data_IF_587762720638
#
_entry.id   IF_587762720638
#
_cell.length_a   1.000
_cell.length_b   1.000
_cell.length_c   1.000
_cell.angle_alpha   90.00
_cell.angle_beta   90.00
_cell.angle_gamma   90.00
#
_symmetry.space_group_name_H-M   'P 1'
#
loop_
_entity.id
_entity.type
_entity.pdbx_description
1 polymer ?
#
# COMPACT_ATOMS: atom_id res chain seq x y z
N UNK A 1 2.80 42.39 17.55
CA UNK A 1 2.80 42.33 16.22
C UNK A 1 3.18 40.91 15.98
N UNK A 2 2.50 39.64 16.09
CA UNK A 2 3.26 38.70 15.39
C UNK A 2 2.71 38.47 14.27
N UNK A 3 4.15 38.68 13.22
CA UNK A 3 3.57 38.34 11.66
C UNK A 3 3.85 36.61 11.40
N UNK A 4 3.13 36.31 10.92
CA UNK A 4 2.83 34.46 10.89
C UNK A 4 3.70 34.66 9.34
N UNK A 5 4.61 34.15 9.25
CA UNK A 5 5.92 33.57 8.11
C UNK A 5 4.65 32.84 7.36
N UNK A 6 4.20 32.93 6.04
CA UNK A 6 3.22 32.41 5.48
C UNK A 6 4.66 31.85 4.34
N UNK A 7 4.89 30.47 4.35
CA UNK A 7 5.02 30.28 2.58
C UNK A 7 4.89 30.18 1.24
N UNK A 8 4.98 30.59 0.66
CA UNK A 8 4.40 30.29 -0.29
C UNK A 8 4.00 29.34 -0.93
N UNK A 9 2.87 28.88 -2.11
CA UNK A 9 2.50 27.82 -2.23
C UNK A 9 3.20 26.76 -3.06
N UNK A 10 3.30 25.38 -2.00
CA UNK A 10 4.43 24.12 -2.15
C UNK A 10 6.01 24.86 -1.42
N UNK A 11 6.19 25.38 -0.45
CA UNK A 11 7.06 25.20 0.39
C UNK A 11 6.73 25.63 1.54
N UNK A 12 7.52 24.71 2.55
CA UNK A 12 7.59 24.80 4.50
C UNK A 12 8.45 24.78 4.74
N UNK A 13 8.37 24.79 6.09
CA UNK A 13 9.56 25.15 7.44
C UNK A 13 9.84 26.24 8.05
N UNK A 14 10.49 26.53 9.09
CA UNK A 14 10.86 27.98 9.34
C UNK A 14 11.19 29.06 8.80
N UNK A 15 12.05 28.60 7.48
CA UNK A 15 12.16 29.90 6.82
C UNK A 15 11.98 29.53 4.81
N UNK A 16 10.73 28.73 4.97
CA UNK A 16 10.52 28.39 3.65
C UNK A 16 11.39 27.79 2.45
N UNK A 17 12.38 27.34 3.22
CA UNK A 17 13.03 26.83 2.17
C UNK A 17 12.95 25.09 1.80
N UNK A 18 11.90 24.86 2.92
CA UNK A 18 11.52 22.98 2.05
C UNK A 18 10.40 22.99 1.37
N UNK A 19 11.11 22.23 0.36
CA UNK A 19 9.13 21.99 -0.62
C UNK A 19 8.29 21.32 0.17
N UNK A 20 7.15 22.04 0.39
CA UNK A 20 6.07 20.95 1.05
C UNK A 20 5.74 19.91 -0.24
N UNK A 21 5.51 18.84 0.48
CA UNK A 21 4.71 17.46 -0.62
C UNK A 21 3.19 17.79 -0.77
N UNK A 22 2.71 17.17 -1.23
CA UNK A 22 1.07 16.98 -1.77
C UNK A 22 0.83 16.24 0.33
N UNK A 23 -0.39 17.23 0.60
CA UNK A 23 -0.96 17.02 1.88
C UNK A 23 -1.39 15.20 2.11
N UNK A 24 -1.71 14.57 0.81
CA UNK A 24 -1.79 13.07 0.60
C UNK A 24 -0.40 12.06 1.39
N UNK A 25 0.62 12.97 0.77
CA UNK A 25 2.02 11.98 1.11
C UNK A 25 2.18 11.68 2.18
N UNK A 26 1.65 12.10 3.49
CA UNK A 26 1.82 11.98 5.20
C UNK A 26 1.05 10.89 5.37
N UNK A 27 -0.26 10.86 4.77
CA UNK A 27 -1.08 9.53 4.97
C UNK A 27 -0.01 8.12 4.52
N UNK A 28 0.52 8.13 3.20
CA UNK A 28 1.29 6.75 2.84
C UNK A 28 3.12 6.95 2.79
N UNK A 29 3.39 7.93 3.50
CA UNK A 29 4.49 7.68 3.10
C UNK A 29 5.27 9.15 3.91
N UNK A 30 6.38 9.62 3.19
CA UNK A 30 7.23 10.37 4.03
C UNK A 30 7.91 11.22 2.78
N UNK A 31 7.09 12.81 3.63
CA UNK A 31 8.04 13.94 2.41
C UNK A 31 9.59 14.17 2.59
N UNK A 32 10.57 13.90 1.81
CA UNK A 32 11.41 14.55 1.85
C UNK A 32 12.23 15.34 0.49
N UNK A 33 12.35 16.85 0.97
CA UNK A 33 12.79 17.63 -0.20
C UNK A 33 12.14 18.19 -1.13
N UNK A 34 10.46 18.03 -0.63
CA UNK A 34 9.17 18.02 -1.81
C UNK A 34 9.14 16.39 -2.56
N UNK A 35 9.71 15.57 -2.42
CA UNK A 35 9.64 14.58 -2.96
C UNK A 35 8.83 13.27 -1.88
N UNK A 36 7.41 12.39 -2.29
CA UNK A 36 7.30 11.84 -1.33
C UNK A 36 7.99 9.98 -1.46
N UNK A 37 8.57 9.89 -0.33
CA UNK A 37 9.05 8.71 -0.52
C UNK A 37 7.77 7.72 0.45
N UNK A 38 7.43 6.81 -0.74
CA UNK A 38 6.45 5.98 0.00
C UNK A 38 5.95 5.13 0.26
N UNK A 39 5.06 4.42 1.21
CA UNK A 39 5.30 3.46 2.33
C UNK A 39 5.13 1.80 1.22
N UNK A 40 5.59 0.90 1.85
CA UNK A 40 5.18 -0.55 1.57
C UNK A 40 4.03 -0.70 0.65
N UNK A 41 3.50 -0.71 -0.28
CA UNK A 41 2.65 -1.21 -1.09
C UNK A 41 1.86 0.19 -1.98
N UNK A 42 2.32 1.20 -1.69
CA UNK A 42 1.95 2.39 -2.17
C UNK A 42 3.28 3.08 -3.42
N UNK A 43 2.24 3.87 -4.45
CA UNK A 43 2.72 4.03 -5.41
C UNK A 43 2.59 5.18 -5.92
N UNK A 44 3.24 6.07 -6.70
CA UNK A 44 3.39 7.24 -7.31
C UNK A 44 3.49 8.58 -6.86
N UNK A 45 3.28 9.40 -7.10
CA UNK A 45 4.28 10.80 -7.10
C UNK A 45 3.40 11.14 -5.55
N UNK A 46 2.76 10.68 -5.26
CA UNK A 46 2.15 11.28 -3.59
C UNK A 46 1.63 10.58 -2.90
N UNK A 47 2.20 9.23 -3.24
CA UNK A 47 1.84 7.75 -2.92
C UNK A 47 0.02 7.50 -2.30
N UNK A 48 -0.59 7.95 -3.44
CA UNK A 48 -1.91 8.02 -3.65
C UNK A 48 -2.50 6.81 -3.97
N UNK A 49 -1.48 6.13 -5.20
CA UNK A 49 -1.38 4.51 -6.00
C UNK A 49 -1.07 3.42 -5.07
N UNK A 50 -2.38 2.62 -4.84
CA UNK A 50 -2.21 0.97 -4.30
C UNK A 50 -1.20 0.78 -5.14
N UNK A 51 -0.11 0.05 -5.04
CA UNK A 51 0.90 -0.82 -5.71
C UNK A 51 0.23 -2.47 -5.89
N UNK A 52 -0.50 -2.85 -5.10
CA UNK A 52 -1.14 -4.01 -4.74
C UNK A 52 -2.44 -3.57 -4.66
N UNK A 53 -3.35 -4.44 -5.66
CA UNK A 53 -5.36 -4.64 -5.08
C UNK A 53 -5.35 -4.74 -3.94
N UNK A 54 -6.15 -3.58 -3.36
CA UNK A 54 -6.53 -3.55 -1.88
C UNK A 54 -5.39 -3.83 -0.67
N UNK A 55 -4.25 -3.48 -1.00
CA UNK A 55 -2.80 -3.78 -0.07
C UNK A 55 -3.25 -5.29 0.20
N UNK A 56 -3.32 -6.06 -0.50
CA UNK A 56 -3.34 -7.41 -0.53
C UNK A 56 -4.06 -7.85 0.60
N UNK A 57 -5.44 -6.88 1.23
CA UNK A 57 -6.37 -7.14 1.84
C UNK A 57 -6.68 -8.08 3.44
N UNK A 58 -4.73 -7.04 3.81
CA UNK A 58 -4.84 -7.40 5.37
C UNK A 58 -4.52 -8.78 5.57
N UNK A 59 -4.29 -9.60 4.51
CA UNK A 59 -4.28 -11.10 4.16
C UNK A 59 -2.72 -11.30 3.99
N UNK A 60 -2.01 -10.68 3.52
CA UNK A 60 -0.79 -10.91 2.88
C UNK A 60 0.06 -9.72 3.22
N UNK A 61 1.14 -9.21 2.45
CA UNK A 61 2.00 -8.49 2.53
C UNK A 61 2.44 -8.02 0.94
N UNK A 62 2.28 -7.04 0.54
CA UNK A 62 2.53 -6.12 -0.79
C UNK A 62 3.95 -6.35 -0.57
N UNK A 63 4.76 -6.63 -1.67
CA UNK A 63 6.22 -6.83 -2.27
C UNK A 63 6.64 -6.63 -3.38
N UNK A 64 7.20 -5.88 -3.56
CA UNK A 64 8.03 -5.45 -4.45
C UNK A 64 8.89 -6.47 -5.13
N UNK A 65 8.99 -7.09 -6.52
CA UNK A 65 9.91 -7.76 -7.25
C UNK A 65 10.02 -7.21 -8.60
N UNK A 66 10.79 -8.16 -8.98
CA UNK A 66 11.57 -7.68 -10.60
C UNK A 66 10.64 -7.02 -11.56
N UNK A 67 9.06 -7.78 -11.38
CA UNK A 67 7.97 -7.67 -12.39
C UNK A 67 7.36 -6.62 -11.77
N UNK A 68 7.33 -6.02 -10.29
CA UNK A 68 6.00 -5.20 -9.80
C UNK A 68 6.13 -5.35 -8.45
N UNK A 69 4.83 -4.37 -7.71
CA UNK A 69 4.44 -4.54 -6.95
C UNK A 69 3.76 -5.66 -6.98
N UNK A 70 3.37 -6.99 -6.49
CA UNK A 70 2.82 -8.34 -5.95
C UNK A 70 2.34 -8.70 -4.66
N UNK A 71 1.35 -9.07 -4.24
CA UNK A 71 0.91 -9.59 -3.25
C UNK A 71 2.09 -11.69 -2.64
N UNK A 72 2.38 -11.47 -1.59
CA UNK A 72 2.93 -12.56 -0.68
C UNK A 72 1.26 -12.89 0.26
N UNK A 73 0.60 -13.87 0.01
CA UNK A 73 -0.80 -14.03 1.06
C UNK A 73 -0.16 -15.06 2.38
N UNK A 74 -1.04 -14.55 3.26
CA UNK A 74 -0.86 -15.38 4.77
C UNK A 74 -1.38 -16.51 4.34
N UNK A 75 -0.86 -17.78 4.74
CA UNK A 75 -1.56 -19.04 4.86
C UNK A 75 -2.92 -18.95 5.22
N UNK A 76 -3.70 -19.47 4.12
CA UNK A 76 -5.32 -19.67 3.67
C UNK A 76 -5.41 -18.52 3.19
N UNK A 77 -4.72 -17.41 2.01
CA UNK A 77 -5.24 -16.62 1.26
C UNK A 77 -4.73 -17.16 0.03
N UNK A 78 -5.27 -16.77 -1.15
CA UNK A 78 -4.60 -16.49 -2.45
C UNK A 78 -5.38 -15.33 -3.12
N UNK A 79 -5.20 -15.62 -4.65
CA UNK A 79 -5.38 -14.15 -5.53
C UNK A 79 -4.61 -13.19 -5.98
N UNK A 80 -4.41 -12.93 -6.52
CA UNK A 80 -3.58 -11.17 -6.85
C UNK A 80 -3.49 -10.34 -5.58
N UNK A 81 -4.97 -9.98 -4.50
CA UNK A 81 -4.94 -9.36 -3.85
C UNK A 81 -5.01 -9.95 -2.48
N UNK A 82 -4.89 -11.63 -2.18
CA UNK A 82 -5.14 -12.10 -1.03
C UNK A 82 -6.69 -11.83 -0.84
N UNK A 83 -7.71 -11.84 -1.71
CA UNK A 83 -9.35 -11.70 -1.58
C UNK A 83 -9.71 -12.59 -1.59
N UNK A 84 -9.22 -14.22 -2.03
CA UNK A 84 -9.72 -15.26 -1.78
C UNK A 84 -9.47 -16.30 -0.95
N UNK A 85 -10.02 -16.71 0.59
CA UNK A 85 -9.71 -17.50 1.56
C UNK A 85 -9.69 -18.98 1.00
N UNK A 86 -8.89 -19.62 1.26
CA UNK A 86 -8.56 -21.14 1.02
C UNK A 86 -9.48 -22.08 1.98
N UNK A 87 -10.21 -22.90 1.32
CA UNK A 87 -10.77 -23.51 2.14
C UNK A 87 -9.75 -24.19 3.24
N UNK A 88 -10.19 -24.65 4.51
CA UNK A 88 -9.29 -25.24 5.25
C UNK A 88 -10.54 -26.31 5.66
N UNK A 89 -11.51 -26.25 5.22
CA UNK A 89 -12.49 -27.66 5.80
C UNK A 89 -13.68 -27.68 4.54
N UNK A 90 -13.34 -28.47 4.07
CA UNK A 90 -14.55 -28.68 2.83
C UNK A 90 -16.35 -28.52 2.95
N UNK A 91 -16.53 -27.70 3.63
CA UNK A 91 -17.76 -27.94 3.92
C UNK A 91 -19.13 -27.27 3.05
N UNK A 92 -18.83 -26.91 1.68
CA UNK A 92 -19.52 -26.55 0.66
C UNK A 92 -18.87 -27.37 -0.68
N UNK A 93 -18.39 -28.34 -1.14
CA UNK A 93 -17.99 -28.66 -2.30
C UNK A 93 -16.93 -28.15 -3.26
N UNK A 94 -16.93 -26.87 -2.97
CA UNK A 94 -16.10 -26.00 -4.02
C UNK A 94 -14.45 -25.74 -3.79
N UNK A 95 -13.72 -26.91 -4.74
CA UNK A 95 -12.07 -26.86 -4.26
C UNK A 95 -11.32 -25.44 -4.60
N UNK A 96 -11.65 -24.68 -3.61
CA UNK A 96 -10.56 -23.15 -3.98
C UNK A 96 -9.03 -23.49 -3.62
N UNK A 97 -8.85 -24.81 -2.97
CA UNK A 97 -7.15 -24.62 -2.90
C UNK A 97 -6.58 -25.46 -4.24
N UNK A 98 -5.67 -24.78 -5.01
CA UNK A 98 -5.16 -25.48 -6.10
C UNK A 98 -3.98 -26.33 -6.22
N UNK A 99 -3.98 -27.16 -4.76
CA UNK A 99 -2.91 -27.95 -4.60
C UNK A 99 -3.59 -28.93 -3.31
N UNK A 100 -4.70 -28.98 -2.44
CA UNK A 100 -4.74 -29.86 -1.64
C UNK A 100 -7.06 -30.16 -2.04
N UNK A 101 -7.03 -30.88 -2.24
CA UNK A 101 -8.23 -31.81 -3.07
C UNK A 101 -8.94 -32.21 -1.64
N UNK A 102 -10.21 -31.47 -1.41
CA UNK A 102 -11.41 -31.57 -0.79
C UNK A 102 -11.57 -33.37 -1.01
N UNK A 103 -11.17 -34.26 0.10
CA UNK A 103 -11.81 -35.69 0.03
C UNK A 103 -12.59 -36.35 0.57
N UNK A 104 -13.72 -36.35 0.13
CA UNK A 104 -15.01 -37.52 0.74
C UNK A 104 -14.09 -38.24 1.90
#
# INVERSE_FOLDING_TARGET
MGGTCRCEEGWTGPACNQRACHPRCAEHGTCKDGKCECSQGWNGEHCTIEGCPGLCNSNGRCTLDQNGWHCVCQPGWRGAGCDVAMETLCTDSKDNEGGRKCRA
#
